data_IF_232469527517
#
_entry.id   IF_232469527517
#
_cell.length_a   1.000
_cell.length_b   1.000
_cell.length_c   1.000
_cell.angle_alpha   90.00
_cell.angle_beta   90.00
_cell.angle_gamma   90.00
#
_symmetry.space_group_name_H-M   'P 1'
#
loop_
_entity.id
_entity.type
_entity.pdbx_description
1 polymer ?
#
# COMPACT_ATOMS: atom_id res chain seq x y z
N UNK A 1 0.28 -25.63 1.98
CA UNK A 1 1.35 -25.42 1.69
C UNK A 1 2.14 -24.85 3.61
N UNK A 2 3.45 -25.02 3.47
CA UNK A 2 4.25 -24.25 4.31
C UNK A 2 4.59 -22.79 4.26
N UNK A 3 4.75 -21.64 4.91
CA UNK A 3 5.24 -20.26 4.01
C UNK A 3 5.72 -19.91 4.98
N UNK A 4 7.24 -19.37 4.90
CA UNK A 4 7.82 -18.67 5.46
C UNK A 4 7.50 -16.78 5.03
N UNK A 5 7.27 -16.12 5.37
CA UNK A 5 7.02 -14.93 4.79
C UNK A 5 8.24 -13.76 5.68
N UNK A 6 8.85 -13.55 4.94
CA UNK A 6 10.18 -12.35 5.53
C UNK A 6 9.69 -10.62 5.66
N UNK A 7 9.78 -9.95 6.51
CA UNK A 7 10.49 -8.11 5.90
C UNK A 7 10.88 -7.93 7.38
N UNK A 8 12.14 -6.80 6.94
CA UNK A 8 12.94 -6.57 8.09
C UNK A 8 12.74 -4.91 7.87
N UNK A 9 11.78 -4.20 6.90
CA UNK A 9 11.51 -2.84 6.96
C UNK A 9 9.80 -2.44 7.11
N UNK A 10 9.04 -3.09 6.59
CA UNK A 10 7.27 -2.93 7.09
C UNK A 10 7.07 -3.03 8.41
N UNK A 11 5.97 -2.53 8.88
CA UNK A 11 5.54 -2.87 10.20
C UNK A 11 4.75 -4.37 9.98
N UNK A 12 4.91 -5.31 10.99
CA UNK A 12 4.02 -6.41 10.99
C UNK A 12 2.37 -6.31 10.53
N UNK A 13 1.88 -5.11 10.56
CA UNK A 13 0.50 -5.17 10.35
C UNK A 13 0.42 -4.37 9.04
N UNK A 14 1.36 -4.77 8.33
CA UNK A 14 1.19 -3.92 6.93
C UNK A 14 0.24 -4.69 6.45
N UNK A 15 -0.63 -3.33 5.46
CA UNK A 15 -2.03 -3.76 4.72
C UNK A 15 -1.62 -5.29 3.72
N UNK A 16 -0.78 -4.92 2.93
CA UNK A 16 -0.53 -6.06 2.12
C UNK A 16 0.49 -6.90 2.74
N UNK A 17 1.07 -7.22 3.53
CA UNK A 17 1.86 -8.21 3.85
C UNK A 17 0.72 -9.30 4.90
N UNK A 18 0.26 -8.60 6.11
CA UNK A 18 -0.47 -9.25 6.75
C UNK A 18 -1.84 -9.13 6.65
N UNK A 19 -2.38 -8.21 6.30
CA UNK A 19 -3.89 -7.88 6.40
C UNK A 19 -4.44 -8.99 4.73
N UNK A 20 -3.56 -9.13 3.95
CA UNK A 20 -3.92 -9.69 2.49
C UNK A 20 -3.43 -10.42 2.41
N UNK A 21 -2.01 -11.11 1.63
CA UNK A 21 -1.48 -12.29 2.19
C UNK A 21 -1.12 -13.35 2.80
N UNK A 22 -0.84 -12.77 3.84
CA UNK A 22 -1.06 -13.49 5.02
C UNK A 22 -2.84 -14.33 5.31
N UNK A 23 -3.38 -13.38 5.34
CA UNK A 23 -4.56 -13.64 5.71
C UNK A 23 -5.04 -14.62 4.68
N UNK A 24 -5.34 -14.14 3.54
CA UNK A 24 -5.40 -15.10 2.25
C UNK A 24 -4.65 -16.82 2.30
N UNK A 25 -3.53 -16.71 2.15
CA UNK A 25 -2.97 -18.02 3.23
C UNK A 25 -3.32 -19.06 4.03
N UNK A 26 -3.74 -18.13 5.50
CA UNK A 26 -4.61 -18.83 6.26
C UNK A 26 -6.11 -19.18 6.07
N UNK A 27 -6.48 -18.50 5.23
CA UNK A 27 -8.06 -18.42 4.58
C UNK A 27 -8.01 -19.87 3.94
N UNK A 28 -6.97 -20.05 2.98
CA UNK A 28 -6.74 -21.12 2.18
C UNK A 28 -6.46 -22.40 3.00
N UNK A 29 -6.19 -22.53 4.06
CA UNK A 29 -5.62 -23.45 5.29
C UNK A 29 -4.13 -23.98 4.89
N UNK A 30 -3.53 -23.06 4.74
CA UNK A 30 -1.93 -23.09 4.80
C UNK A 30 -1.25 -22.68 6.02
N UNK A 31 -0.22 -22.89 6.69
CA UNK A 31 0.36 -22.63 7.81
C UNK A 31 1.53 -21.82 7.51
N UNK A 32 1.69 -20.73 7.99
CA UNK A 32 2.47 -19.16 7.89
C UNK A 32 3.41 -19.09 8.77
N UNK A 33 4.90 -19.33 9.02
CA UNK A 33 6.16 -18.53 9.87
C UNK A 33 5.93 -16.80 9.07
N UNK A 34 6.02 -16.44 9.98
CA UNK A 34 6.17 -14.51 10.03
C UNK A 34 7.13 -13.75 10.88
N UNK A 35 8.62 -13.80 9.92
CA UNK A 35 9.77 -13.29 10.43
C UNK A 35 9.36 -11.86 9.76
N UNK A 36 9.46 -10.74 11.45
CA UNK A 36 8.93 -9.55 11.15
C UNK A 36 9.59 -8.56 11.98
N UNK A 37 9.57 -7.07 12.23
CA UNK A 37 10.29 -6.80 13.32
C UNK A 37 9.19 -6.18 14.51
N UNK A 38 8.71 -7.17 15.33
CA UNK A 38 7.32 -7.00 16.14
C UNK A 38 8.00 -6.20 17.44
N UNK A 39 9.04 -6.31 17.38
CA UNK A 39 9.24 -6.09 19.38
C UNK A 39 9.87 -4.05 18.55
N UNK A 40 10.63 -4.20 17.22
CA UNK A 40 10.89 -2.63 16.85
C UNK A 40 9.68 -1.91 16.53
N UNK A 41 8.33 -2.25 16.38
CA UNK A 41 7.25 -1.31 16.37
C UNK A 41 6.42 -1.52 17.69
N UNK A 42 6.72 -2.26 18.28
CA UNK A 42 5.71 -2.30 19.76
C UNK A 42 4.23 -3.11 19.30
N UNK A 43 4.44 -4.06 18.34
CA UNK A 43 2.97 -4.71 17.55
C UNK A 43 3.69 -6.37 18.55
N UNK A 44 2.39 -6.69 19.30
CA UNK A 44 2.31 -8.01 19.85
C UNK A 44 2.31 -9.21 18.83
N UNK A 45 2.82 -9.84 18.62
CA UNK A 45 2.49 -11.53 17.70
C UNK A 45 1.25 -11.96 17.76
N UNK A 46 1.19 -12.05 16.44
CA UNK A 46 -0.17 -12.43 16.24
C UNK A 46 -0.52 -14.00 16.29
N UNK A 47 -1.53 -14.66 17.05
CA UNK A 47 -1.58 -16.08 17.45
C UNK A 47 -1.57 -16.88 16.57
N UNK A 48 -2.46 -16.35 15.16
CA UNK A 48 -2.35 -16.85 13.90
C UNK A 48 -1.43 -17.75 13.13
N UNK A 49 -0.03 -16.97 13.44
CA UNK A 49 0.94 -17.83 12.97
C UNK A 49 2.09 -17.74 13.88
N UNK A 50 3.07 -18.93 13.06
CA UNK A 50 3.96 -18.52 13.98
C UNK A 50 4.50 -17.60 13.49
N UNK A 51 5.56 -16.67 14.42
CA UNK A 51 5.83 -15.39 14.73
C UNK A 51 7.44 -15.35 15.17
N UNK A 52 8.38 -14.77 14.42
CA UNK A 52 9.69 -14.51 14.21
C UNK A 52 10.06 -13.45 15.10
N UNK A 53 10.41 -12.72 15.69
CA UNK A 53 11.12 -11.15 15.89
C UNK A 53 12.09 -11.09 15.40
N UNK A 54 12.15 -10.50 14.19
CA UNK A 54 13.83 -9.22 13.72
C UNK A 54 14.11 -8.23 13.92
N UNK A 55 15.24 -7.63 13.63
CA UNK A 55 15.52 -6.12 14.13
C UNK A 55 15.27 -5.62 12.92
N UNK A 56 14.49 -4.59 13.13
CA UNK A 56 14.39 -3.42 11.90
C UNK A 56 15.19 -2.97 11.24
N UNK A 57 15.16 -2.81 10.12
CA UNK A 57 16.13 -2.58 8.96
C UNK A 57 16.40 -1.02 9.02
N UNK A 58 16.85 -0.11 9.46
CA UNK A 58 17.06 1.32 9.96
C UNK A 58 18.04 2.14 9.86
N UNK A 59 18.76 2.58 9.25
CA UNK A 59 20.06 3.17 9.48
C UNK A 59 21.52 2.70 9.80
N UNK A 60 22.11 2.98 10.44
CA UNK A 60 23.32 1.47 11.08
C UNK A 60 22.91 0.36 10.98
N UNK A 61 21.73 -0.11 11.50
CA UNK A 61 21.18 -1.57 11.53
C UNK A 61 20.89 -2.04 10.68
N UNK A 62 20.72 -1.88 9.55
CA UNK A 62 20.48 -2.09 8.09
C UNK A 62 21.00 -3.55 8.29
N UNK A 63 22.55 -3.67 8.20
CA UNK A 63 23.65 -4.78 8.10
C UNK A 63 23.62 -6.10 9.32
N UNK A 64 23.10 -5.31 10.38
CA UNK A 64 22.70 -6.46 11.39
C UNK A 64 21.52 -6.95 10.94
N UNK A 65 20.70 -6.48 10.47
CA UNK A 65 19.00 -6.99 10.39
C UNK A 65 19.03 -7.85 9.69
N UNK A 66 19.76 -7.39 8.20
CA UNK A 66 20.29 -8.40 7.25
C UNK A 66 20.38 -9.42 7.15
N UNK A 67 22.16 -9.53 8.19
CA UNK A 67 22.85 -10.72 9.01
C UNK A 67 21.32 -12.04 10.01
N UNK A 68 20.91 -11.14 10.53
CA UNK A 68 19.71 -11.74 11.16
C UNK A 68 18.25 -12.44 10.43
N UNK A 69 17.75 -11.31 9.38
CA UNK A 69 16.78 -12.47 8.42
C UNK A 69 17.26 -13.23 7.71
N UNK A 70 18.84 -13.29 7.00
CA UNK A 70 19.35 -14.44 6.28
C UNK A 70 20.10 -15.76 7.17
N UNK A 71 20.13 -15.61 8.47
CA UNK A 71 20.20 -16.24 9.45
C UNK A 71 19.20 -16.90 9.58
N UNK A 72 17.96 -16.25 9.82
CA UNK A 72 16.25 -16.88 10.24
C UNK A 72 16.14 -17.73 8.93
N UNK A 73 16.15 -17.03 7.83
CA UNK A 73 15.46 -17.66 5.94
C UNK A 73 16.56 -18.97 6.22
N UNK A 74 17.73 -19.13 6.14
CA UNK A 74 18.20 -19.87 5.94
C UNK A 74 18.22 -21.57 7.30
N UNK A 75 18.16 -20.95 8.07
CA UNK A 75 17.73 -22.23 9.54
C UNK A 75 15.94 -22.49 9.26
N UNK A 76 15.08 -21.66 8.55
CA UNK A 76 13.80 -21.76 8.15
C UNK A 76 12.87 -22.67 6.93
N UNK A 77 14.05 -21.93 5.84
CA UNK A 77 14.12 -22.41 4.70
C UNK A 77 13.78 -24.18 4.30
N UNK A 78 14.20 -25.07 4.93
CA UNK A 78 14.45 -26.44 5.02
C UNK A 78 12.97 -27.14 5.01
N UNK A 79 12.25 -26.17 5.83
CA UNK A 79 11.01 -26.58 6.85
C UNK A 79 9.39 -26.05 5.70
N UNK A 80 9.87 -25.58 4.64
CA UNK A 80 8.86 -24.40 4.19
C UNK A 80 9.10 -24.77 2.53
N UNK A 81 7.69 -24.88 1.81
CA UNK A 81 7.52 -24.84 0.53
C UNK A 81 8.07 -23.48 -0.21
N UNK A 82 7.36 -22.36 0.71
CA UNK A 82 7.84 -20.98 -0.30
C UNK A 82 8.32 -19.98 0.89
N UNK A 83 9.46 -19.84 0.67
CA UNK A 83 10.16 -18.24 1.20
C UNK A 83 9.18 -16.95 0.37
N UNK A 84 9.13 -16.28 0.95
CA UNK A 84 8.23 -15.47 0.40
C UNK A 84 8.82 -13.71 1.14
N UNK A 85 9.72 -12.89 0.42
CA UNK A 85 10.18 -11.69 0.68
C UNK A 85 9.79 -10.84 0.15
N UNK A 86 9.25 -9.30 0.95
CA UNK A 86 8.64 -8.66 0.64
C UNK A 86 9.94 -7.33 0.01
N UNK A 87 11.15 -6.92 1.25
CA UNK A 87 11.84 -6.16 0.96
C UNK A 87 13.50 -6.31 -0.09
N UNK A 88 13.58 -5.84 -1.19
CA UNK A 88 14.46 -5.99 -2.16
C UNK A 88 16.13 -6.12 -1.24
N UNK A 89 16.14 -5.66 -0.03
CA UNK A 89 17.53 -5.91 0.45
C UNK A 89 17.64 -7.23 0.97
N UNK A 90 16.25 -8.21 0.90
CA UNK A 90 16.21 -9.56 1.32
C UNK A 90 16.47 -10.57 0.33
N UNK A 91 16.78 -9.82 -0.71
CA UNK A 91 17.00 -10.84 -2.29
C UNK A 91 18.74 -11.52 -1.66
N UNK A 92 19.66 -10.48 -0.90
CA UNK A 92 21.34 -10.70 -0.21
C UNK A 92 20.69 -11.87 0.94
N UNK A 93 19.28 -12.18 1.93
CA UNK A 93 19.26 -13.33 2.75
C UNK A 93 18.81 -14.79 2.11
N UNK A 94 17.99 -14.65 1.30
CA UNK A 94 17.67 -15.62 0.04
C UNK A 94 18.84 -16.54 -0.60
N UNK A 95 19.93 -15.63 -1.04
CA UNK A 95 20.91 -16.11 -1.42
C UNK A 95 21.49 -17.37 -1.47
N UNK A 96 21.63 -18.50 -2.15
CA UNK A 96 22.40 -19.77 -1.87
C UNK A 96 21.38 -20.51 -0.97
N UNK A 97 20.22 -20.55 -0.87
CA UNK A 97 19.08 -21.19 -0.40
C UNK A 97 18.19 -21.76 -1.53
N UNK A 98 18.49 -23.38 -0.90
CA UNK A 98 17.43 -24.18 -1.91
C UNK A 98 16.79 -24.76 -1.00
N UNK A 99 15.69 -25.65 -2.01
CA UNK A 99 14.22 -26.45 -1.81
C UNK A 99 12.89 -26.36 -1.84
N UNK A 100 13.18 -24.97 -1.35
CA UNK A 100 11.91 -24.07 -1.48
C UNK A 100 11.71 -23.57 -2.60
N UNK A 101 10.45 -22.90 -3.33
CA UNK A 101 10.37 -21.32 -4.20
C UNK A 101 10.63 -20.40 -3.16
N UNK A 102 11.64 -19.72 -4.13
CA UNK A 102 11.89 -18.08 -3.60
C UNK A 102 11.01 -17.57 -4.15
N UNK A 103 10.42 -16.21 -3.73
CA UNK A 103 9.53 -15.56 -4.37
C UNK A 103 9.76 -14.33 -3.73
N UNK A 104 10.19 -13.52 -4.51
CA UNK A 104 9.86 -11.66 -4.24
C UNK A 104 8.66 -10.58 -4.35
N UNK A 105 7.93 -10.38 -3.46
CA UNK A 105 6.93 -9.12 -3.85
C UNK A 105 7.30 -8.13 -4.06
N UNK A 106 7.19 -7.55 -5.09
CA UNK A 106 7.68 -6.17 -6.04
C UNK A 106 6.30 -5.50 -5.57
N UNK A 107 6.35 -4.91 -4.80
CA UNK A 107 5.08 -3.60 -3.97
C UNK A 107 5.48 -2.11 -4.46
N UNK A 108 6.63 -2.34 -5.06
CA UNK A 108 7.15 -0.71 -4.75
C UNK A 108 8.62 -0.70 -6.07
N UNK A 109 8.59 0.51 -6.64
CA UNK A 109 9.13 0.98 -7.41
C UNK A 109 10.76 1.32 -6.91
N UNK A 110 11.21 0.54 -6.08
CA UNK A 110 12.39 0.78 -4.99
C UNK A 110 13.81 1.81 -5.67
N UNK A 111 13.92 1.36 -6.98
CA UNK A 111 15.00 2.43 -7.92
C UNK A 111 14.63 3.78 -8.06
N UNK A 112 12.83 3.97 -8.00
CA UNK A 112 12.21 5.51 -7.76
C UNK A 112 12.24 6.02 -6.92
N UNK A 113 11.89 5.26 -5.67
CA UNK A 113 11.55 5.86 -4.25
C UNK A 113 12.87 6.06 -3.83
N UNK A 114 14.28 5.42 -3.82
CA UNK A 114 15.79 6.08 -3.68
C UNK A 114 15.95 7.47 -4.06
N UNK A 115 15.61 7.75 -5.35
CA UNK A 115 16.29 8.94 -5.91
C UNK A 115 15.10 10.23 -5.06
N UNK A 116 14.17 10.16 -4.32
CA UNK A 116 13.46 10.72 -3.90
C UNK A 116 13.92 11.03 -2.00
N UNK A 117 15.00 10.03 -0.96
CA UNK A 117 15.53 10.06 -0.47
C UNK A 117 16.39 11.49 -0.05
N UNK A 118 15.65 12.08 1.00
CA UNK A 118 16.98 13.22 1.07
C UNK A 118 17.76 13.19 1.87
N UNK A 119 18.29 11.98 1.96
CA UNK A 119 19.60 11.77 2.38
C UNK A 119 20.22 10.92 1.70
N UNK A 120 20.01 10.81 0.70
CA UNK A 120 21.03 10.26 -0.74
C UNK A 120 21.67 11.89 -1.79
N UNK A 121 22.59 12.43 -1.45
CA UNK A 121 23.19 13.74 -2.45
C UNK A 121 22.72 13.16 -4.14
N UNK A 122 22.09 14.30 -4.55
CA UNK A 122 21.75 14.17 -6.04
C UNK A 122 22.48 13.94 -7.28
N UNK A 123 24.04 13.69 -6.63
CA UNK A 123 24.95 13.21 -7.45
C UNK A 123 25.06 12.01 -7.35
N UNK A 124 24.82 10.77 -6.54
CA UNK A 124 24.44 9.46 -6.20
C UNK A 124 23.06 9.53 -6.64
N UNK A 125 21.92 9.74 -7.01
CA UNK A 125 21.04 9.56 -7.20
C UNK A 125 20.83 8.53 -8.03
N UNK A 126 20.69 8.87 -9.40
CA UNK A 126 21.33 8.07 -10.58
C UNK A 126 22.19 6.42 -10.58
N UNK A 127 23.10 6.69 -10.35
CA UNK A 127 24.33 5.60 -10.01
C UNK A 127 23.51 4.76 -9.29
N UNK A 128 23.03 5.35 -7.85
CA UNK A 128 22.51 3.64 -6.96
C UNK A 128 20.92 3.47 -7.39
N UNK A 129 20.17 4.18 -7.97
CA UNK A 129 18.95 4.10 -8.69
C UNK A 129 19.25 2.68 -9.96
N UNK A 130 20.78 3.01 -10.76
CA UNK A 130 21.19 1.77 -11.70
C UNK A 130 21.36 0.96 -11.17
N UNK A 131 22.30 1.04 -9.95
CA UNK A 131 22.60 -0.23 -8.58
C UNK A 131 21.19 -1.32 -8.20
N UNK A 132 20.32 -0.37 -8.06
CA UNK A 132 19.29 -1.03 -7.72
C UNK A 132 18.81 -1.83 -8.51
N UNK A 133 18.12 -1.32 -10.19
CA UNK A 133 17.36 -2.09 -11.34
C UNK A 133 18.71 -3.60 -11.85
N UNK A 134 19.86 -3.05 -11.49
CA UNK A 134 20.76 -4.28 -11.57
C UNK A 134 20.75 -5.38 -10.80
N UNK A 135 20.50 -5.30 -9.31
CA UNK A 135 19.93 -6.20 -8.52
C UNK A 135 18.47 -6.76 -8.85
N UNK A 136 18.06 -5.87 -9.48
CA UNK A 136 16.89 -6.14 -9.43
C UNK A 136 16.61 -7.11 -10.60
N UNK A 137 16.94 -6.90 -11.53
CA UNK A 137 17.58 -7.99 -12.86
C UNK A 137 17.93 -9.09 -12.63
N UNK A 138 18.89 -8.84 -12.03
CA UNK A 138 19.89 -10.11 -11.24
C UNK A 138 18.78 -10.73 -10.79
N UNK A 139 18.16 -10.42 -9.85
CA UNK A 139 16.98 -11.87 -9.01
C UNK A 139 15.77 -12.52 -9.75
N UNK A 140 15.45 -11.84 -11.14
CA UNK A 140 14.70 -12.35 -12.33
C UNK A 140 14.96 -14.09 -12.29
N UNK A 141 16.70 -14.16 -12.23
CA UNK A 141 17.22 -15.08 -12.40
C UNK A 141 16.86 -16.39 -11.31
N UNK A 142 16.62 -16.38 -10.36
CA UNK A 142 16.91 -16.64 -8.77
C UNK A 142 16.07 -17.02 -8.18
N UNK A 143 14.81 -15.76 -8.26
CA UNK A 143 13.67 -15.98 -7.49
C UNK A 143 12.18 -15.67 -8.68
N UNK A 144 11.27 -16.08 -8.06
CA UNK A 144 10.26 -16.29 -8.71
C UNK A 144 9.50 -14.66 -8.35
N UNK A 145 8.97 -13.64 -9.37
CA UNK A 145 8.72 -12.61 -8.85
C UNK A 145 6.91 -12.29 -8.96
N UNK A 146 6.73 -11.78 -8.51
CA UNK A 146 4.83 -11.32 -8.01
C UNK A 146 4.65 -10.02 -8.11
N UNK A 147 4.05 -9.27 -9.42
CA UNK A 147 4.28 -7.69 -9.32
C UNK A 147 2.96 -7.27 -8.61
N UNK A 148 2.87 -6.35 -7.86
CA UNK A 148 1.96 -5.68 -7.03
C UNK A 148 1.38 -4.34 -8.23
N UNK A 149 1.52 -4.54 -9.70
CA UNK A 149 1.17 -3.30 -10.38
C UNK A 149 1.48 -3.68 -11.91
N UNK A 150 0.84 -3.58 -13.10
CA UNK A 150 0.89 -4.11 -14.29
C UNK A 150 1.84 -2.99 -14.63
N UNK A 151 2.17 -1.91 -14.01
CA UNK A 151 3.14 -0.65 -14.54
C UNK A 151 4.24 -1.02 -14.24
N UNK A 152 4.36 -1.61 -13.12
CA UNK A 152 5.86 -2.91 -12.87
C UNK A 152 6.30 -3.89 -14.20
N UNK A 153 5.86 -4.22 -15.12
CA UNK A 153 6.12 -5.43 -16.37
C UNK A 153 7.18 -4.69 -16.96
N UNK A 154 7.24 -3.34 -17.04
CA UNK A 154 8.23 -3.16 -18.15
C UNK A 154 9.60 -2.61 -17.52
N UNK A 155 9.54 -3.05 -16.16
CA UNK A 155 11.01 -2.82 -15.21
C UNK A 155 11.76 -3.96 -15.26
N UNK A 156 11.35 -5.50 -15.71
CA UNK A 156 12.04 -6.49 -15.67
C UNK A 156 11.69 -7.20 -17.04
N UNK A 157 13.13 -8.14 -17.57
CA UNK A 157 13.52 -8.74 -19.31
C UNK A 157 12.03 -9.52 -19.22
N UNK A 158 11.61 -10.42 -18.45
CA UNK A 158 10.58 -11.43 -18.41
C UNK A 158 9.34 -11.20 -17.75
N UNK A 159 8.57 -11.62 -18.69
CA UNK A 159 6.97 -11.86 -17.96
C UNK A 159 7.02 -12.42 -16.81
N UNK A 160 6.06 -11.73 -15.56
CA UNK A 160 5.52 -12.32 -14.31
C UNK A 160 4.33 -11.92 -13.78
N UNK A 161 4.00 -12.99 -12.95
CA UNK A 161 2.86 -13.11 -12.33
C UNK A 161 2.36 -11.86 -11.88
N UNK A 162 0.87 -10.93 -12.08
CA UNK A 162 0.60 -10.02 -11.58
C UNK A 162 -0.11 -10.33 -10.63
N UNK A 163 -0.28 -9.84 -9.41
CA UNK A 163 -1.01 -9.99 -8.45
C UNK A 163 -1.58 -8.25 -7.82
N UNK A 164 -2.30 -7.64 -8.10
CA UNK A 164 -2.60 -6.46 -8.20
C UNK A 164 -2.90 -6.01 -6.54
N UNK A 165 -2.54 -4.51 -6.20
CA UNK A 165 -2.20 -4.10 -4.52
C UNK A 165 -4.28 -3.79 -4.53
N UNK A 166 -4.98 -4.78 -4.52
CA UNK A 166 -6.50 -4.69 -4.77
C UNK A 166 -7.11 -4.94 -3.17
N UNK A 167 -8.41 -4.42 -2.59
CA UNK A 167 -8.63 -4.15 -1.33
C UNK A 167 -9.75 -5.23 -0.64
N UNK A 168 -9.31 -5.88 0.46
CA UNK A 168 -10.15 -6.33 0.89
C UNK A 168 -12.25 -5.64 0.77
N UNK A 169 -13.12 -5.70 -0.03
CA UNK A 169 -14.10 -4.88 -0.23
C UNK A 169 -15.07 -5.18 0.61
N UNK A 170 -15.80 -4.54 1.75
CA UNK A 170 -16.67 -5.08 2.58
C UNK A 170 -17.64 -5.53 1.97
N UNK A 171 -18.85 -6.77 2.74
CA UNK A 171 -20.10 -6.97 1.95
C UNK A 171 -21.50 -6.04 2.06
N UNK A 172 -20.99 -5.34 3.13
CA UNK A 172 -22.10 -3.79 3.11
C UNK A 172 -21.17 -2.67 3.37
N UNK A 173 -21.75 -1.21 2.89
CA UNK A 173 -21.27 0.33 3.30
C UNK A 173 -22.26 0.66 3.55
N UNK A 174 -22.30 1.71 4.65
CA UNK A 174 -22.90 2.93 4.81
C UNK A 174 -22.83 3.67 3.27
N UNK A 175 -24.76 4.57 3.29
CA UNK A 175 -24.21 5.50 2.06
C UNK A 175 -23.97 6.56 2.26
N UNK A 176 -23.32 6.99 0.88
CA UNK A 176 -22.31 8.30 1.23
C UNK A 176 -23.26 9.60 2.27
N UNK A 177 -22.18 10.01 3.06
CA UNK A 177 -22.58 11.06 3.95
C UNK A 177 -22.57 12.80 3.43
N UNK A 178 -22.71 13.25 4.39
CA UNK A 178 -22.62 14.70 3.89
C UNK A 178 -21.57 15.62 5.03
N UNK A 179 -21.33 14.40 5.95
CA UNK A 179 -20.57 15.57 6.81
C UNK A 179 -18.73 15.47 7.22
N UNK A 180 -18.43 14.25 6.64
CA UNK A 180 -17.03 14.23 6.60
C UNK A 180 -16.30 13.78 5.49
N UNK A 181 -15.36 14.44 5.13
CA UNK A 181 -14.15 14.25 4.33
C UNK A 181 -12.54 13.34 4.74
N UNK A 182 -12.26 12.36 4.04
CA UNK A 182 -11.44 11.44 4.85
C UNK A 182 -10.32 11.78 3.88
N UNK A 183 -8.90 11.56 4.34
CA UNK A 183 -7.71 11.13 3.82
C UNK A 183 -7.16 10.27 4.75
N UNK A 184 -6.72 8.76 4.47
CA UNK A 184 -6.23 7.80 4.47
C UNK A 184 -4.39 7.33 4.02
N UNK A 185 -3.44 7.37 5.20
CA UNK A 185 -2.06 6.90 4.20
C UNK A 185 -0.93 7.88 5.04
N UNK A 186 -0.13 7.71 4.88
CA UNK A 186 0.87 8.76 5.32
C UNK A 186 0.80 10.17 4.94
N UNK A 187 1.12 10.78 5.98
CA UNK A 187 1.26 12.29 5.37
C UNK A 187 2.30 13.08 5.51
N UNK A 188 2.83 13.11 4.47
CA UNK A 188 3.96 13.75 3.72
C UNK A 188 3.55 15.61 2.65
N UNK A 189 4.56 16.27 2.77
CA UNK A 189 4.35 16.87 1.47
C UNK A 189 4.03 16.09 0.05
N UNK A 190 4.82 15.20 -0.40
CA UNK A 190 4.49 15.11 -1.43
C UNK A 190 2.97 14.16 -1.46
N UNK A 191 2.34 14.36 -0.74
CA UNK A 191 0.81 13.27 -0.78
C UNK A 191 0.23 14.24 -0.15
N UNK A 192 0.62 15.83 -0.53
CA UNK A 192 -0.66 16.89 -0.65
C UNK A 192 -1.01 17.04 0.71
N UNK A 193 -0.33 17.20 2.03
CA UNK A 193 -0.37 17.80 3.30
C UNK A 193 -1.09 19.05 3.00
N UNK A 194 -0.45 19.88 2.67
CA UNK A 194 -1.18 21.40 2.29
C UNK A 194 -1.89 21.47 1.69
N UNK A 195 -2.06 20.85 0.29
CA UNK A 195 -3.64 21.26 0.02
C UNK A 195 -4.97 20.29 0.96
N UNK A 196 -4.42 19.02 1.61
CA UNK A 196 -5.51 18.70 2.59
C UNK A 196 -6.13 19.78 3.51
N UNK A 197 -4.86 20.37 4.24
CA UNK A 197 -5.17 21.69 5.47
C UNK A 197 -6.10 22.24 4.24
N UNK A 198 -5.34 22.93 3.42
CA UNK A 198 -6.14 24.15 2.88
C UNK A 198 -7.81 23.78 2.09
N UNK A 199 -7.54 22.88 2.09
CA UNK A 199 -8.86 22.20 1.70
C UNK A 199 -10.08 22.59 3.10
N UNK A 200 -9.69 21.93 4.41
CA UNK A 200 -9.64 22.12 5.58
C UNK A 200 -10.49 23.34 5.70
N UNK A 201 -9.80 24.07 5.50
CA UNK A 201 -9.80 25.96 5.69
C UNK A 201 -11.06 26.48 4.84
N UNK A 202 -10.89 25.84 3.48
CA UNK A 202 -11.81 25.93 2.37
C UNK A 202 -13.54 25.68 2.64
N UNK A 203 -13.35 24.45 3.33
CA UNK A 203 -14.81 24.14 3.71
C UNK A 203 -14.90 24.59 5.28
N UNK A 204 -14.21 25.50 5.91
CA UNK A 204 -14.96 25.94 7.13
C UNK A 204 -16.29 26.47 7.51
N UNK A 205 -17.25 27.15 6.22
CA UNK A 205 -18.12 27.47 6.29
C UNK A 205 -19.44 26.35 6.05
N UNK A 206 -19.03 25.23 5.76
CA UNK A 206 -19.79 24.23 5.63
C UNK A 206 -19.65 23.40 6.68
N UNK A 207 -20.64 22.23 7.14
CA UNK A 207 -20.63 21.71 8.22
C UNK A 207 -19.82 20.03 7.98
N UNK A 208 -18.83 20.08 7.42
CA UNK A 208 -18.10 19.39 6.93
C UNK A 208 -16.63 19.25 7.89
N UNK A 209 -15.92 18.09 8.40
CA UNK A 209 -15.13 17.97 8.77
C UNK A 209 -14.18 17.07 7.88
N UNK A 210 -12.71 17.55 8.22
CA UNK A 210 -12.12 16.84 7.45
C UNK A 210 -11.11 15.87 7.86
N UNK A 211 -11.03 14.71 7.89
CA UNK A 211 -10.50 13.06 9.06
C UNK A 211 -9.30 13.07 8.23
N UNK A 212 -8.24 13.57 8.88
CA UNK A 212 -6.56 12.64 8.23
C UNK A 212 -6.63 11.68 9.09
N UNK A 213 -5.77 10.59 8.79
CA UNK A 213 -6.00 9.12 9.65
C UNK A 213 -4.21 8.96 8.57
N UNK A 214 -3.65 8.78 9.35
CA UNK A 214 -2.07 8.19 9.09
C UNK A 214 -1.14 8.83 9.59
N UNK A 215 0.14 8.43 9.55
CA UNK A 215 1.89 9.51 10.58
C UNK A 215 2.03 10.46 9.92
N UNK A 216 2.63 11.27 10.53
CA UNK A 216 3.04 12.54 9.70
C UNK A 216 4.53 12.34 9.81
N UNK A 217 5.11 12.94 8.65
CA UNK A 217 6.56 13.14 8.56
C UNK A 217 6.65 13.89 9.55
N UNK A 218 8.00 14.41 10.18
CA UNK A 218 8.19 15.38 11.22
C UNK A 218 8.37 16.68 10.47
N UNK A 219 8.75 16.96 9.19
CA UNK A 219 8.58 18.33 8.13
C UNK A 219 7.25 18.60 8.34
N UNK A 220 6.13 18.02 8.44
CA UNK A 220 4.92 18.24 8.77
C UNK A 220 3.85 18.71 9.48
N UNK A 221 4.33 18.11 10.69
CA UNK A 221 4.01 18.26 11.89
C UNK A 221 3.46 19.30 11.93
N UNK A 222 4.13 20.27 12.66
CA UNK A 222 4.02 22.02 13.08
C UNK A 222 2.18 22.24 12.10
N UNK A 223 2.60 22.14 10.54
CA UNK A 223 1.49 22.35 10.00
C UNK A 223 0.32 21.56 10.49
N UNK A 224 0.45 20.46 10.90
CA UNK A 224 -1.15 20.05 11.51
C UNK A 224 -1.27 20.29 12.33
N UNK A 225 -0.37 19.93 13.81
CA UNK A 225 -0.32 20.63 14.86
C UNK A 225 -1.64 22.05 14.59
N UNK A 226 -0.90 23.10 14.24
CA UNK A 226 -1.21 24.26 14.01
C UNK A 226 -3.23 24.08 13.18
N UNK A 227 -3.10 23.53 12.30
CA UNK A 227 -4.25 23.15 11.04
C UNK A 227 -5.69 22.34 12.54
N UNK A 228 -4.90 21.54 13.50
CA UNK A 228 -5.95 21.24 14.61
C UNK A 228 -6.39 21.82 15.57
N UNK A 229 -5.47 22.95 15.93
CA UNK A 229 -5.83 23.76 16.26
C UNK A 229 -6.67 25.20 16.07
N UNK A 230 -6.23 25.56 14.81
CA UNK A 230 -7.45 26.09 14.45
C UNK A 230 -9.14 25.42 13.80
N UNK A 231 -9.12 24.07 14.16
CA UNK A 231 -10.30 23.47 13.48
C UNK A 231 -10.63 23.06 12.29
N UNK A 232 -9.45 22.95 11.50
CA UNK A 232 -9.77 22.87 10.15
C UNK A 232 -9.55 21.49 9.71
N UNK A 233 -9.08 20.94 10.56
CA UNK A 233 -8.72 19.33 10.05
C UNK A 233 -8.91 18.60 11.52
N UNK A 234 -9.13 17.25 11.13
CA UNK A 234 -9.36 16.33 12.56
C UNK A 234 -8.03 15.49 12.10
N UNK A 235 -6.99 15.10 13.27
CA UNK A 235 -5.50 14.24 12.91
C UNK A 235 -5.81 13.66 13.79
N UNK A 236 -5.99 11.79 13.46
CA UNK A 236 -6.11 10.67 14.20
C UNK A 236 -4.52 10.21 14.35
N UNK A 237 -3.67 10.75 13.74
CA UNK A 237 -2.14 10.01 13.90
C UNK A 237 -2.50 8.41 13.39
N UNK A 238 -1.72 7.50 13.53
CA UNK A 238 -1.77 5.96 12.78
C UNK A 238 -3.30 5.85 13.69
N UNK A 239 -3.71 4.70 12.94
CA UNK A 239 -4.84 3.71 12.99
C UNK A 239 -4.33 2.68 12.49
N UNK A 240 -4.94 1.63 12.84
CA UNK A 240 -4.93 0.13 12.15
C UNK A 240 -5.82 0.20 10.96
N UNK A 241 -5.48 -1.03 10.22
CA UNK A 241 -6.34 -0.31 8.88
C UNK A 241 -8.01 -1.01 8.67
N UNK A 242 -8.38 -1.53 9.39
CA UNK A 242 -9.71 -1.86 9.68
C UNK A 242 -10.31 -0.49 10.87
N UNK A 243 -9.82 0.03 11.51
CA UNK A 243 -9.99 1.20 12.36
C UNK A 243 -10.12 2.50 11.47
N UNK A 244 -9.00 2.82 10.40
CA UNK A 244 -8.64 3.93 9.07
C UNK A 244 -9.99 3.89 8.36
N UNK A 245 -10.36 2.70 7.85
CA UNK A 245 -11.36 1.76 7.01
C UNK A 245 -13.07 2.59 7.88
N UNK A 246 -13.03 2.10 8.60
CA UNK A 246 -14.48 2.28 9.85
C UNK A 246 -14.51 3.90 9.28
N UNK A 247 -13.23 4.89 9.38
CA UNK A 247 -13.44 6.68 8.85
C UNK A 247 -13.96 6.77 7.91
N UNK A 248 -13.66 5.82 6.68
CA UNK A 248 -14.11 6.13 5.65
C UNK A 248 -15.57 5.60 5.13
N UNK A 249 -15.61 4.48 6.12
CA UNK A 249 -17.12 4.43 5.42
C UNK A 249 -18.70 5.23 5.86
N UNK A 250 -19.61 5.37 4.75
CA UNK A 250 -20.54 6.79 4.91
C UNK A 250 -19.72 8.24 4.84
N UNK A 251 -18.49 8.03 4.33
CA UNK A 251 -17.73 9.41 4.38
C UNK A 251 -18.55 10.09 2.97
N UNK A 252 -18.41 11.64 3.16
CA UNK A 252 -18.77 12.50 1.58
C UNK A 252 -18.24 12.04 0.48
N UNK A 253 -16.40 12.10 0.88
CA UNK A 253 -15.36 11.87 -0.03
C UNK A 253 -14.41 11.86 0.46
N UNK A 254 -13.42 10.86 -0.28
CA UNK A 254 -12.22 10.40 -0.14
C UNK A 254 -11.48 11.32 -0.94
N UNK A 255 -9.86 11.82 -0.25
CA UNK A 255 -9.22 12.37 -0.87
C UNK A 255 -7.90 11.91 -1.17
N UNK A 256 -7.30 12.16 -2.51
CA UNK A 256 -6.24 11.51 -2.88
C UNK A 256 -5.31 12.27 -3.48
N UNK A 257 -4.57 13.54 -3.24
CA UNK A 257 -4.10 14.95 -3.45
C UNK A 257 -2.79 14.65 -3.92
N UNK A 258 -2.31 13.59 -4.08
CA UNK A 258 -0.83 13.18 -4.61
C UNK A 258 -0.02 14.40 -5.25
N UNK A 259 1.48 14.95 -5.26
CA UNK A 259 2.05 15.42 -6.25
C UNK A 259 2.24 14.90 -7.09
N UNK A 260 2.54 15.39 -8.49
CA UNK A 260 3.44 14.92 -9.35
C UNK A 260 4.69 14.71 -9.11
N UNK A 261 4.87 13.48 -8.85
CA UNK A 261 5.86 12.53 -8.44
C UNK A 261 6.64 11.22 -9.04
N UNK A 262 7.32 10.99 -9.99
CA UNK A 262 7.91 9.77 -10.78
C UNK A 262 7.56 8.63 -10.12
N UNK A 263 7.23 8.21 -8.70
CA UNK A 263 6.75 7.41 -8.20
C UNK A 263 5.35 6.97 -8.15
N UNK A 264 4.16 8.22 -8.24
CA UNK A 264 3.20 8.00 -8.24
C UNK A 264 2.71 7.51 -9.93
N UNK A 265 3.45 8.01 -10.75
CA UNK A 265 3.31 7.84 -12.28
C UNK A 265 3.11 6.57 -12.82
N UNK A 266 3.34 5.48 -11.67
CA UNK A 266 3.39 4.04 -12.48
C UNK A 266 2.66 3.00 -11.32
N UNK A 267 2.16 3.44 -10.27
CA UNK A 267 1.80 2.60 -8.44
C UNK A 267 0.06 3.70 -8.91
N UNK A 268 -0.98 2.30 -9.07
CA UNK A 268 -2.47 2.32 -8.16
C UNK A 268 -2.26 3.11 -6.62
N UNK A 269 -2.73 4.43 -6.37
CA UNK A 269 -3.53 4.61 -5.87
C UNK A 269 -4.20 3.90 -4.51
N UNK A 270 -3.59 3.13 -3.19
CA UNK A 270 -4.16 1.35 -2.95
C UNK A 270 -5.59 2.89 -2.29
N UNK A 271 -5.35 3.83 -1.55
CA UNK A 271 -6.81 4.80 -1.05
C UNK A 271 -7.74 4.90 -1.47
N UNK A 272 -7.50 5.25 -2.96
CA UNK A 272 -8.36 5.55 -4.14
C UNK A 272 -9.45 4.18 -4.32
N UNK A 273 -8.79 2.89 -4.59
CA UNK A 273 -9.46 1.71 -4.47
C UNK A 273 -10.49 1.78 -2.94
N UNK A 274 -9.62 2.04 -1.91
CA UNK A 274 -10.15 1.49 -0.82
C UNK A 274 -11.58 3.17 -0.56
N UNK A 275 -11.38 4.04 -1.08
CA UNK A 275 -12.76 4.73 -1.11
C UNK A 275 -13.57 4.03 -1.98
N UNK A 276 -13.79 3.59 -3.27
CA UNK A 276 -14.18 2.79 -3.77
C UNK A 276 -15.20 1.92 -3.63
N UNK A 277 -14.21 0.60 -2.66
CA UNK A 277 -14.63 -0.42 -2.23
C UNK A 277 -15.49 0.16 -1.21
N UNK A 278 -15.42 0.80 -0.32
CA UNK A 278 -16.32 1.12 0.56
C UNK A 278 -17.45 2.77 0.17
N UNK A 279 -17.76 2.38 -1.05
CA UNK A 279 -18.68 3.44 -1.43
C UNK A 279 -18.80 4.47 -1.45
N UNK A 280 -17.58 5.78 -1.84
CA UNK A 280 -16.99 6.56 -1.42
C UNK A 280 -16.53 7.79 -2.54
N UNK A 281 -17.39 8.43 -2.77
CA UNK A 281 -16.85 9.37 -3.95
C UNK A 281 -15.40 9.73 -3.65
N UNK A 282 -14.44 9.70 -5.40
CA UNK A 282 -13.11 9.90 -4.90
C UNK A 282 -12.63 11.38 -5.39
N UNK A 283 -11.97 12.53 -4.62
CA UNK A 283 -11.54 13.40 -5.15
C UNK A 283 -10.02 13.46 -5.26
N UNK A 284 -9.33 13.22 -6.35
CA UNK A 284 -7.89 12.64 -6.42
C UNK A 284 -7.45 13.41 -7.57
N UNK A 285 -6.20 14.11 -7.68
CA UNK A 285 -4.68 14.77 -8.88
C UNK A 285 -4.60 13.82 -9.56
N UNK A 286 -4.44 14.29 -11.02
CA UNK A 286 -4.37 13.37 -12.23
C UNK A 286 -3.61 12.67 -12.62
N UNK A 287 -2.67 11.72 -11.61
CA UNK A 287 -1.71 10.77 -11.13
C UNK A 287 -2.37 9.92 -12.45
N UNK A 288 -1.62 8.92 -14.03
CA UNK A 288 -1.99 8.57 -14.85
C UNK A 288 -2.88 7.22 -14.14
N UNK A 289 -2.69 6.59 -12.99
CA UNK A 289 -3.61 5.38 -12.51
C UNK A 289 -4.79 5.93 -11.70
N UNK A 290 -4.47 7.13 -11.09
CA UNK A 290 -5.96 7.55 -10.56
C UNK A 290 -6.76 7.85 -11.35
N UNK A 291 -6.27 9.00 -12.38
CA UNK A 291 -7.02 9.22 -13.51
C UNK A 291 -7.63 8.38 -13.87
N UNK A 292 -7.06 7.01 -14.38
CA UNK A 292 -8.03 6.00 -14.94
C UNK A 292 -9.12 5.47 -14.24
N UNK A 293 -8.72 5.60 -12.61
CA UNK A 293 -9.98 5.01 -11.93
C UNK A 293 -10.95 5.86 -11.57
N UNK A 294 -10.89 7.07 -12.02
CA UNK A 294 -11.78 8.17 -11.06
C UNK A 294 -13.01 8.55 -12.33
N UNK A 295 -12.03 9.07 -13.43
CA UNK A 295 -12.25 9.17 -14.76
C UNK A 295 -13.06 8.00 -15.35
N UNK A 296 -12.48 6.73 -15.40
CA UNK A 296 -13.13 5.45 -16.11
C UNK A 296 -14.13 4.60 -15.37
N UNK A 297 -14.49 4.82 -14.27
CA UNK A 297 -15.74 4.72 -13.66
C UNK A 297 -16.46 5.52 -13.60
N UNK A 298 -15.98 6.39 -13.55
CA UNK A 298 -17.14 8.14 -12.93
C UNK A 298 -17.55 7.94 -11.63
N UNK A 299 -16.57 8.15 -10.75
CA UNK A 299 -16.62 7.65 -9.32
C UNK A 299 -16.47 8.98 -8.40
N UNK A 300 -15.80 10.12 -8.94
CA UNK A 300 -15.64 11.30 -8.41
C UNK A 300 -14.93 12.44 -9.27
N UNK A 301 -13.91 13.25 -8.60
CA UNK A 301 -13.57 14.17 -9.64
C UNK A 301 -12.22 14.13 -9.81
N UNK A 302 -11.38 14.22 -10.57
CA UNK A 302 -10.28 14.85 -11.01
C UNK A 302 -9.74 16.33 -10.98
N UNK A 303 -9.01 16.74 -9.87
CA UNK A 303 -8.83 17.59 -10.26
C UNK A 303 -6.97 18.33 -10.12
N UNK A 304 -6.72 19.40 -10.74
CA UNK A 304 -5.29 19.61 -10.60
C UNK A 304 -4.18 19.37 -9.78
N UNK A 305 -3.29 18.97 -10.17
CA UNK A 305 -1.62 19.48 -8.93
C UNK A 305 -2.06 20.55 -8.24
N UNK A 306 -1.75 20.23 -6.89
CA UNK A 306 -1.24 21.64 -5.88
C UNK A 306 -2.08 22.53 -5.85
N UNK A 307 -3.72 22.36 -6.39
CA UNK A 307 -5.00 22.96 -6.36
C UNK A 307 -5.98 22.94 -5.22
N UNK A 308 -5.68 23.00 -4.23
CA UNK A 308 -6.99 23.00 -3.24
C UNK A 308 -7.75 23.78 -2.94
N UNK A 309 -8.31 24.58 -4.02
CA UNK A 309 -9.70 25.02 -4.42
C UNK A 309 -10.48 24.52 -5.40
N UNK A 310 -9.81 24.09 -6.40
CA UNK A 310 -10.36 22.73 -7.04
C UNK A 310 -11.17 21.70 -6.53
N UNK A 311 -10.25 20.94 -5.44
CA UNK A 311 -10.64 20.13 -4.52
C UNK A 311 -12.01 20.40 -3.15
N UNK A 312 -11.77 21.73 -2.97
CA UNK A 312 -12.56 22.07 -2.11
C UNK A 312 -14.08 22.18 -2.65
N UNK A 313 -14.04 22.72 -4.21
CA UNK A 313 -14.75 22.96 -4.86
C UNK A 313 -15.90 21.78 -5.55
N UNK A 314 -14.93 20.61 -5.61
CA UNK A 314 -15.13 19.40 -6.41
C UNK A 314 -16.02 18.83 -4.76
N UNK A 315 -15.56 19.13 -3.33
CA UNK A 315 -16.42 18.07 -2.44
C UNK A 315 -17.84 19.03 -2.31
N UNK A 316 -17.94 20.56 -2.62
CA UNK A 316 -18.86 21.27 -2.24
C UNK A 316 -19.62 21.13 -2.86
N UNK A 317 -19.48 20.38 -4.45
CA UNK A 317 -20.28 19.50 -5.56
C UNK A 317 -20.76 18.26 -5.01
N UNK A 318 -20.10 17.46 -4.86
CA UNK A 318 -20.50 16.59 -3.55
C UNK A 318 -21.67 16.36 -3.12
N UNK A 319 -21.24 18.09 -1.95
CA UNK A 319 -22.43 18.39 -1.24
C UNK A 319 -23.52 18.67 -1.63
N UNK A 320 -23.48 19.23 -2.37
CA UNK A 320 -24.86 19.89 -2.64
C UNK A 320 -25.73 19.17 -3.69
N UNK A 321 -25.38 18.22 -4.14
CA UNK A 321 -26.08 16.96 -5.00
C UNK A 321 -25.97 15.71 -4.22
N UNK A 322 -26.75 15.06 -3.62
CA UNK A 322 -26.55 13.99 -2.58
C UNK A 322 -27.02 12.76 -3.67
N UNK A 323 -27.76 13.20 -4.75
CA UNK A 323 -28.20 11.85 -5.84
C UNK A 323 -26.83 11.68 -6.93
N UNK A 324 -26.00 12.95 -7.59
CA UNK A 324 -25.20 12.46 -8.13
C UNK A 324 -23.92 12.03 -7.43
N UNK A 325 -24.06 12.42 -6.03
CA UNK A 325 -22.57 11.82 -4.89
C UNK A 325 -23.24 10.25 -4.86
N UNK A 326 -24.40 10.14 -4.38
CA UNK A 326 -24.41 8.41 -4.24
C UNK A 326 -24.49 7.17 -5.74
N UNK A 327 -24.63 8.13 -6.27
CA UNK A 327 -25.12 7.32 -7.93
C UNK A 327 -22.88 7.53 -8.47
N UNK A 328 -22.42 8.09 -8.53
CA UNK A 328 -21.24 8.20 -8.00
C UNK A 328 -20.16 7.01 -7.30
N UNK A 329 -20.69 7.08 -5.74
CA UNK A 329 -20.35 6.10 -4.98
C UNK A 329 -20.18 4.39 -5.65
N UNK A 330 -21.80 4.35 -5.71
CA UNK A 330 -22.41 2.95 -6.23
C UNK A 330 -21.53 2.50 -7.56
N UNK A 331 -21.14 3.60 -8.34
CA UNK A 331 -19.93 2.94 -9.74
C UNK A 331 -18.85 2.82 -8.76
N UNK A 332 -18.29 3.64 -8.26
CA UNK A 332 -17.47 3.27 -7.50
C UNK A 332 -17.41 1.86 -6.92
N UNK A 333 -18.16 1.46 -6.15
CA UNK A 333 -18.31 0.23 -5.44
C UNK A 333 -17.99 -1.01 -6.25
N UNK A 334 -19.54 -0.62 -7.12
CA UNK A 334 -19.28 -1.74 -8.58
C UNK A 334 -17.67 -2.17 -8.82
N UNK A 335 -17.01 -1.14 -9.33
CA UNK A 335 -15.66 -1.27 -10.34
C UNK A 335 -14.73 -1.97 -9.24
N UNK A 336 -14.81 -1.51 -8.23
CA UNK A 336 -14.21 -2.00 -7.20
C UNK A 336 -14.16 -3.78 -6.74
N UNK A 337 -15.47 -3.89 -6.59
CA UNK A 337 -15.81 -5.20 -6.73
C UNK A 337 -15.80 -6.20 -8.08
N UNK A 338 -15.94 -5.95 -8.72
CA UNK A 338 -15.48 -6.75 -10.00
C UNK A 338 -14.23 -6.52 -10.58
N UNK A 339 -12.95 -5.14 -10.43
CA UNK A 339 -11.52 -5.26 -10.85
C UNK A 339 -10.38 -5.08 -9.76
N UNK A 340 -11.15 -4.99 -8.43
CA UNK A 340 -10.23 -4.39 -7.37
C UNK A 340 -10.46 -5.20 -6.13
N UNK A 341 -11.06 -6.30 -6.32
CA UNK A 341 -11.59 -7.03 -4.86
C UNK A 341 -10.56 -8.14 -4.50
N UNK A 342 -9.87 -7.93 -3.10
CA UNK A 342 -9.40 -9.25 -2.66
C UNK A 342 -9.43 -10.40 -2.56
N UNK A 343 -10.41 -10.81 -2.41
CA UNK A 343 -11.09 -11.84 -2.12
C UNK A 343 -11.07 -12.87 -3.51
N UNK A 344 -10.89 -11.73 -4.63
CA UNK A 344 -10.44 -13.08 -5.77
C UNK A 344 -9.00 -12.52 -6.31
N UNK A 345 -8.43 -11.87 -6.11
CA UNK A 345 -6.99 -11.59 -6.30
C UNK A 345 -6.12 -12.61 -5.30
N UNK A 346 -6.74 -12.84 -3.64
CA UNK A 346 -5.67 -13.36 -3.31
C UNK A 346 -5.78 -14.71 -3.39
N UNK A 347 -7.28 -14.80 -3.81
CA UNK A 347 -7.04 -16.39 -4.30
C UNK A 347 -6.20 -17.09 -5.66
N UNK A 348 -6.23 -16.09 -6.41
CA UNK A 348 -5.29 -15.83 -7.24
C UNK A 348 -3.66 -16.28 -6.98
N UNK A 349 -3.58 -15.55 -5.77
CA UNK A 349 -2.34 -14.98 -5.83
C UNK A 349 -1.48 -16.43 -4.61
N UNK A 350 -2.73 -16.91 -3.75
CA UNK A 350 -2.43 -18.78 -3.03
C UNK A 350 -2.55 -19.00 -4.72
N UNK A 351 -3.12 -19.63 -5.80
CA UNK A 351 -3.15 -20.17 -6.69
C UNK A 351 -1.78 -19.88 -7.26
N UNK A 352 -1.65 -19.23 -7.60
CA UNK A 352 0.00 -19.08 -8.58
C UNK A 352 0.92 -19.71 -7.53
N UNK A 353 1.50 -19.36 -6.03
CA UNK A 353 2.17 -20.08 -5.50
C UNK A 353 2.07 -21.41 -5.30
N UNK A 354 0.95 -21.79 -4.94
CA UNK A 354 0.66 -23.43 -5.05
C UNK A 354 1.02 -24.47 -6.42
N UNK A 355 0.85 -23.16 -7.56
CA UNK A 355 1.46 -23.98 -8.93
C UNK A 355 2.74 -24.12 -9.01
N UNK A 356 3.56 -22.79 -8.25
CA UNK A 356 5.29 -22.57 -8.19
C UNK A 356 5.67 -24.26 -7.46
N UNK A 357 5.21 -24.47 -6.50
CA UNK A 357 5.28 -25.41 -5.23
C UNK A 357 5.30 -26.75 -6.31
N UNK A 358 3.86 -26.98 -6.90
CA UNK A 358 3.57 -28.23 -7.80
C UNK A 358 5.02 -28.19 -9.18
N UNK A 359 5.09 -27.31 -9.73
CA UNK A 359 6.09 -27.47 -10.72
C UNK A 359 7.63 -27.57 -10.23
N UNK A 360 8.02 -27.52 -9.11
CA UNK A 360 9.35 -27.39 -8.26
C UNK A 360 9.24 -28.66 -8.02
N UNK A 361 8.31 -29.68 -7.63
CA UNK A 361 7.98 -30.85 -6.97
C UNK A 361 8.90 -32.01 -8.43
N UNK A 362 8.15 -31.40 -9.65
CA UNK A 362 8.62 -31.98 -10.43
C UNK A 362 7.39 -33.13 -10.75
N UNK A 363 6.94 -33.28 -12.31
CA UNK A 363 5.96 -34.22 -12.35
C UNK A 363 5.91 -35.54 -11.21
N UNK A 364 4.76 -36.11 -10.63
CA UNK A 364 4.61 -37.46 -9.59
C UNK A 364 4.39 -38.32 -10.73
#
# INVERSE_FOLDING_TARGET
MRVLVVTVVHDPRDARIFHREIAAFLAAGHQVTYAAPFSAYGVTEPASVRAIDLPRSRGRRRLGALRRARAVVHDQAPFHDVVLVHDPELLAAVAGVRGPVLVWDVHEDTAAAVTLKPWLPGVLRTPTATVVRAVEHRAEDRVRLLLAEDGYRGRFAHEHSVVPNSTPAPDSVQPSGDDRVVYVGSITAARGVRELVDVGRLLADLPITVHLVGSADAEVADLLEDAVAQGWVTWHGYLPNDEALALVDGALAGLSLLHDEPNYRHSKPTKVIEYMAHGVPVVSTPTPPARALVEGDDCGYVVPFEDAAAAADAVRRLHADPVARQAMAERGRAAALRDHDWRQDGAEFVRVLEQWVAESRGPT
#
